data_IF_952770979455
#
_entry.id   IF_952770979455
#
_cell.length_a   1.000
_cell.length_b   1.000
_cell.length_c   1.000
_cell.angle_alpha   90.00
_cell.angle_beta   90.00
_cell.angle_gamma   90.00
#
_symmetry.space_group_name_H-M   'P 1'
#
loop_
_entity.id
_entity.type
_entity.pdbx_description
1 polymer ?
#
# COMPACT_ATOMS: atom_id res chain seq x y z
N UNK A 1 1.54 18.86 12.88
CA UNK A 1 0.56 18.12 11.88
C UNK A 1 0.18 16.91 13.11
N UNK A 2 -1.25 16.52 13.05
CA UNK A 2 -2.20 15.97 13.46
C UNK A 2 -2.49 14.55 12.51
N UNK A 3 -3.11 13.59 13.07
CA UNK A 3 -3.59 12.56 12.47
C UNK A 3 -4.87 12.00 12.95
N UNK A 4 -5.95 11.74 11.99
CA UNK A 4 -6.62 10.52 12.18
C UNK A 4 -6.28 9.54 11.29
N UNK A 5 -6.61 8.65 11.67
CA UNK A 5 -6.37 7.10 11.07
C UNK A 5 -7.67 6.17 11.06
N UNK A 6 -8.00 5.48 9.97
CA UNK A 6 -9.03 4.36 9.75
C UNK A 6 -8.13 3.52 8.71
N UNK A 7 -8.39 2.26 9.15
CA UNK A 7 -8.35 1.17 8.27
C UNK A 7 -9.51 -0.33 8.06
N UNK A 8 -9.94 -0.61 6.95
CA UNK A 8 -10.78 -1.66 6.63
C UNK A 8 -10.23 -2.62 5.98
N UNK A 9 -10.69 -3.87 5.92
CA UNK A 9 -10.33 -4.95 5.08
C UNK A 9 -11.13 -5.67 5.09
N UNK A 10 -11.90 -6.28 3.83
CA UNK A 10 -12.56 -6.91 3.44
C UNK A 10 -12.06 -8.21 2.91
N UNK A 11 -12.43 -9.88 2.83
CA UNK A 11 -12.12 -10.81 1.62
C UNK A 11 -12.85 -11.03 0.89
N UNK A 12 -13.51 -9.84 0.79
CA UNK A 12 -14.23 -10.21 -1.18
C UNK A 12 -15.47 -11.11 -1.16
N UNK A 13 -15.78 -11.21 -2.65
CA UNK A 13 -17.11 -12.22 -2.85
C UNK A 13 -16.25 -13.75 -2.77
N UNK A 14 -14.89 -13.64 -3.39
CA UNK A 14 -14.66 -15.31 -3.99
C UNK A 14 -13.64 -16.13 -3.61
N UNK A 15 -13.10 -15.42 -2.45
CA UNK A 15 -11.69 -15.79 -1.71
C UNK A 15 -12.18 -16.07 -0.74
N UNK A 16 -11.31 -17.23 -0.15
CA UNK A 16 -11.54 -18.05 1.17
C UNK A 16 -10.62 -17.84 2.32
N UNK A 17 -9.59 -16.70 1.36
CA UNK A 17 -8.84 -15.95 2.94
C UNK A 17 -8.61 -14.75 2.54
N UNK A 18 -8.49 -14.10 3.51
CA UNK A 18 -7.69 -12.70 3.11
C UNK A 18 -6.21 -12.57 3.05
N UNK A 19 -5.47 -12.97 1.86
CA UNK A 19 -4.11 -12.28 1.68
C UNK A 19 -3.72 -10.63 1.86
N UNK A 20 -4.51 -10.27 2.19
CA UNK A 20 -4.29 -8.83 2.34
C UNK A 20 -3.50 -8.81 3.87
N UNK A 21 -2.79 -7.86 4.32
CA UNK A 21 -2.24 -7.40 5.52
C UNK A 21 -1.78 -5.60 5.29
N UNK A 22 -2.00 -5.58 6.37
CA UNK A 22 -1.55 -4.05 6.49
C UNK A 22 -1.64 -3.04 8.39
N UNK A 23 -0.56 -2.68 8.58
CA UNK A 23 0.01 -2.10 9.82
C UNK A 23 -0.31 -0.62 9.66
N UNK A 24 -0.41 0.08 10.98
CA UNK A 24 -0.46 1.56 10.78
C UNK A 24 0.06 1.77 12.52
N UNK A 25 1.14 2.86 12.22
CA UNK A 25 1.33 2.89 13.61
C UNK A 25 1.90 4.51 13.38
N UNK A 26 1.22 4.70 15.11
CA UNK A 26 1.63 6.14 15.37
C UNK A 26 2.54 6.60 16.62
N UNK A 27 3.45 7.59 15.62
CA UNK A 27 4.52 7.64 16.74
C UNK A 27 4.53 8.97 17.52
N UNK A 28 5.38 9.39 18.78
CA UNK A 28 5.69 11.14 18.93
C UNK A 28 7.22 11.15 18.54
N UNK A 29 7.49 12.25 18.17
CA UNK A 29 9.69 12.50 17.90
C UNK A 29 9.24 13.97 17.72
N UNK A 30 10.37 14.30 18.09
CA UNK A 30 10.84 15.89 18.37
C UNK A 30 10.37 16.13 17.07
N UNK A 31 9.75 15.92 15.74
CA UNK A 31 9.28 16.32 14.54
C UNK A 31 7.69 16.54 14.59
N UNK A 32 7.14 16.35 15.90
CA UNK A 32 5.98 15.87 16.17
C UNK A 32 5.56 14.75 16.10
N UNK A 33 4.33 14.47 15.20
CA UNK A 33 3.77 13.17 15.29
C UNK A 33 4.36 12.67 13.85
N UNK A 34 4.28 11.58 13.93
CA UNK A 34 4.81 10.61 12.72
C UNK A 34 3.91 9.51 12.78
N UNK A 35 3.67 9.10 11.62
CA UNK A 35 2.58 7.74 11.47
C UNK A 35 3.24 6.81 9.92
N UNK A 36 3.39 6.00 10.24
CA UNK A 36 3.88 5.04 9.43
C UNK A 36 2.62 3.62 8.90
N UNK A 37 2.47 3.85 7.42
CA UNK A 37 1.16 2.87 7.11
C UNK A 37 2.01 1.78 6.31
N UNK A 38 1.83 0.83 5.97
CA UNK A 38 1.89 -0.23 5.42
C UNK A 38 1.24 -1.31 4.90
N UNK A 39 1.01 -1.69 3.65
CA UNK A 39 -0.17 -2.45 3.05
C UNK A 39 0.81 -3.25 2.09
N UNK A 40 0.40 -4.62 2.51
CA UNK A 40 1.10 -5.69 1.53
C UNK A 40 -0.42 -6.35 0.73
N UNK A 41 -0.43 -6.25 -0.40
CA UNK A 41 -1.45 -7.53 -1.37
C UNK A 41 -0.54 -9.16 -1.10
N UNK A 42 -1.42 -9.81 -0.95
CA UNK A 42 -0.38 -11.18 -0.56
C UNK A 42 -0.53 -12.04 -2.01
N UNK A 43 0.25 -12.45 -2.70
CA UNK A 43 -0.34 -13.55 -4.11
C UNK A 43 0.31 -15.15 -4.12
N UNK A 44 -0.61 -15.90 -4.06
CA UNK A 44 0.00 -16.98 -3.87
C UNK A 44 -1.75 -17.70 -4.81
N UNK A 45 -0.97 -18.67 -5.67
CA UNK A 45 -1.36 -19.22 -7.06
C UNK A 45 -2.75 -20.37 -6.34
N UNK A 46 -2.76 -20.89 -5.24
CA UNK A 46 -3.47 -21.98 -4.17
C UNK A 46 -4.03 -21.93 -2.90
N UNK A 47 -2.53 -21.25 -1.96
CA UNK A 47 -2.59 -20.77 -0.39
C UNK A 47 -1.36 -20.18 -0.39
N UNK A 48 -1.10 -19.02 0.45
CA UNK A 48 -0.61 -18.91 1.46
C UNK A 48 0.16 -17.07 1.27
N UNK A 49 -0.26 -16.34 0.07
CA UNK A 49 -0.26 -15.20 -0.19
C UNK A 49 -0.11 -14.31 1.40
N UNK A 50 -1.07 -14.92 2.03
CA UNK A 50 -1.13 -14.39 3.68
C UNK A 50 -0.24 -14.13 4.41
N UNK A 51 0.81 -15.53 4.45
CA UNK A 51 2.00 -15.65 5.27
C UNK A 51 3.31 -14.75 4.27
N UNK A 52 3.54 -14.49 3.20
CA UNK A 52 3.99 -13.53 2.42
C UNK A 52 3.84 -11.92 3.13
N UNK A 53 2.23 -11.69 3.14
CA UNK A 53 2.20 -10.21 3.35
C UNK A 53 2.30 -10.06 4.62
N UNK A 54 1.67 -10.56 5.77
CA UNK A 54 2.13 -10.78 7.23
C UNK A 54 3.71 -11.09 7.65
N UNK A 55 4.34 -11.87 6.94
CA UNK A 55 5.98 -11.58 7.06
C UNK A 55 6.80 -10.19 6.22
N UNK A 56 5.88 -9.94 5.99
CA UNK A 56 6.83 -8.32 5.49
C UNK A 56 6.44 -7.13 6.35
N UNK A 57 4.83 -7.31 6.27
CA UNK A 57 4.33 -6.09 8.08
C UNK A 57 5.06 -6.36 9.14
N UNK A 58 5.32 -7.78 9.22
CA UNK A 58 5.93 -7.79 11.18
C UNK A 58 6.91 -7.49 10.83
N UNK A 59 7.95 -7.11 9.48
CA UNK A 59 9.20 -6.66 9.25
C UNK A 59 9.57 -5.39 9.60
N UNK A 60 8.00 -4.55 8.81
CA UNK A 60 7.98 -3.18 8.91
C UNK A 60 7.64 -3.09 10.22
N UNK A 61 6.98 -3.58 11.02
CA UNK A 61 6.21 -3.46 12.61
C UNK A 61 7.58 -3.21 13.49
N UNK A 62 8.75 -4.35 13.61
CA UNK A 62 9.73 -4.46 14.02
C UNK A 62 10.93 -3.15 13.66
N UNK A 63 11.19 -2.77 12.69
CA UNK A 63 11.87 -2.03 12.45
C UNK A 63 11.33 -0.46 12.55
N UNK A 64 10.02 -0.33 12.86
CA UNK A 64 9.35 0.81 13.08
C UNK A 64 9.90 0.88 14.67
N UNK A 65 9.88 -0.01 15.53
CA UNK A 65 9.94 -0.27 16.66
C UNK A 65 11.22 0.07 17.72
N UNK A 66 12.54 -0.77 16.71
CA UNK A 66 13.98 -0.69 17.01
C UNK A 66 14.43 0.08 15.93
N UNK A 67 14.47 0.76 14.85
CA UNK A 67 15.56 1.69 14.28
C UNK A 67 14.80 2.98 14.00
N UNK A 68 13.26 3.00 13.32
CA UNK A 68 12.76 4.38 13.08
C UNK A 68 13.10 5.43 14.21
N UNK A 69 13.00 5.14 15.38
CA UNK A 69 13.38 6.23 16.70
C UNK A 69 14.86 6.25 16.58
N UNK A 70 15.90 6.31 16.06
CA UNK A 70 16.92 6.42 16.22
C UNK A 70 17.11 7.40 14.63
N UNK A 71 16.68 6.88 13.25
CA UNK A 71 16.52 7.32 12.49
C UNK A 71 15.92 8.72 12.58
N UNK A 72 14.66 9.01 13.35
CA UNK A 72 14.23 10.62 13.79
C UNK A 72 14.81 11.15 14.87
N UNK A 73 15.46 10.76 15.95
CA UNK A 73 16.84 11.34 16.33
C UNK A 73 17.78 11.86 15.87
N UNK A 74 18.14 11.12 14.69
CA UNK A 74 19.21 11.87 13.73
C UNK A 74 19.08 12.83 12.76
N UNK A 75 17.98 12.71 12.50
CA UNK A 75 17.66 13.51 11.70
C UNK A 75 16.22 13.03 10.07
N UNK A 76 16.37 12.39 10.34
CA UNK A 76 15.70 11.01 9.64
C UNK A 76 16.13 11.95 7.96
N UNK A 77 17.80 11.07 7.31
CA UNK A 77 17.78 11.37 6.56
C UNK A 77 17.12 9.95 5.52
N UNK A 78 17.02 10.63 4.24
CA UNK A 78 16.39 9.77 3.41
C UNK A 78 16.94 8.41 2.47
N UNK A 79 18.41 9.03 1.96
CA UNK A 79 19.59 8.15 2.18
C UNK A 79 19.55 6.71 3.40
N UNK A 80 19.60 7.27 4.65
CA UNK A 80 18.95 5.88 5.82
C UNK A 80 18.14 5.59 5.28
N UNK A 81 16.77 5.68 5.47
CA UNK A 81 15.32 5.56 5.64
C UNK A 81 15.46 4.44 3.94
N UNK A 82 16.13 4.86 2.99
CA UNK A 82 15.76 4.20 1.64
C UNK A 82 16.76 2.72 2.08
N UNK A 83 18.10 3.02 2.55
CA UNK A 83 18.68 1.84 3.40
C UNK A 83 17.85 0.78 4.00
N UNK A 84 17.57 1.14 5.14
CA UNK A 84 17.31 0.33 5.87
C UNK A 84 15.78 -0.20 5.55
N UNK A 85 14.90 0.28 4.45
CA UNK A 85 14.00 -0.11 3.53
C UNK A 85 14.01 -1.79 2.74
N UNK A 86 15.39 -0.77 1.35
CA UNK A 86 15.80 -1.84 0.96
C UNK A 86 16.79 -2.90 1.64
N UNK A 87 17.04 -2.99 3.20
CA UNK A 87 17.39 -4.15 3.44
C UNK A 87 16.25 -5.32 3.38
N UNK A 88 15.27 -4.54 4.65
CA UNK A 88 13.89 -4.97 4.56
C UNK A 88 13.49 -5.92 3.33
N UNK A 89 13.61 -5.50 2.33
CA UNK A 89 13.16 -5.78 1.40
C UNK A 89 13.35 -6.98 0.88
N UNK A 90 15.12 -7.10 0.78
CA UNK A 90 16.28 -7.84 0.37
C UNK A 90 16.09 -8.88 1.22
N UNK A 91 16.26 -8.87 2.22
CA UNK A 91 16.20 -10.07 3.41
C UNK A 91 14.39 -11.22 3.59
N UNK A 92 13.72 -10.04 3.48
CA UNK A 92 12.28 -10.53 3.68
C UNK A 92 11.98 -11.61 2.05
N UNK A 93 12.23 -10.46 0.91
CA UNK A 93 12.45 -11.42 -0.36
C UNK A 93 12.82 -13.16 -0.16
N UNK A 94 14.52 -13.04 0.11
CA UNK A 94 15.12 -14.25 0.24
C UNK A 94 14.12 -15.27 1.65
N UNK A 95 13.81 -15.34 2.58
CA UNK A 95 13.01 -15.74 3.65
C UNK A 95 11.50 -16.47 2.89
N UNK A 96 11.07 -15.14 2.13
CA UNK A 96 9.90 -15.95 1.46
C UNK A 96 9.98 -16.74 0.42
N UNK A 97 11.27 -16.93 -0.37
CA UNK A 97 11.68 -17.65 -1.47
C UNK A 97 11.98 -19.09 -0.76
N UNK A 98 12.78 -19.03 0.23
CA UNK A 98 13.26 -20.17 0.79
C UNK A 98 11.97 -20.76 1.37
N UNK A 99 11.60 -20.28 2.40
CA UNK A 99 10.13 -20.61 2.56
C UNK A 99 9.18 -21.80 1.41
N UNK A 100 8.86 -20.79 0.54
CA UNK A 100 8.12 -21.33 -1.05
C UNK A 100 9.18 -22.43 -1.44
N UNK A 101 10.22 -22.69 -1.67
CA UNK A 101 10.97 -23.59 -1.68
C UNK A 101 10.79 -24.71 -0.94
N UNK A 102 10.90 -24.92 0.60
CA UNK A 102 11.03 -25.63 1.53
C UNK A 102 9.33 -26.55 1.48
N UNK A 103 8.06 -25.28 0.83
CA UNK A 103 6.67 -26.10 1.31
C UNK A 103 6.51 -26.58 -0.43
N UNK A 104 7.21 -26.79 -1.32
CA UNK A 104 6.48 -26.61 -2.77
C UNK A 104 5.77 -25.56 -3.24
N UNK A 105 5.76 -23.99 -2.68
CA UNK A 105 4.55 -23.49 -2.89
C UNK A 105 5.09 -21.67 -3.65
N UNK A 106 4.87 -21.65 -4.35
CA UNK A 106 4.99 -20.03 -5.00
C UNK A 106 3.92 -19.00 -4.33
N UNK A 107 4.65 -18.45 -3.65
CA UNK A 107 3.98 -17.20 -3.04
C UNK A 107 4.81 -16.25 -2.83
N UNK A 108 4.14 -14.55 -3.14
CA UNK A 108 5.07 -13.29 -2.76
C UNK A 108 3.57 -12.29 -2.24
N UNK A 109 4.23 -11.10 -2.38
CA UNK A 109 3.56 -10.32 -1.55
C UNK A 109 4.02 -8.59 -2.41
N UNK A 110 3.38 -8.12 -3.01
CA UNK A 110 3.47 -6.62 -2.73
C UNK A 110 3.54 -5.57 -1.62
N UNK A 111 4.39 -4.66 -1.69
CA UNK A 111 3.95 -3.41 -0.49
C UNK A 111 4.35 -2.21 -0.85
N UNK A 112 2.98 -1.31 -0.17
CA UNK A 112 3.44 0.11 -0.10
C UNK A 112 3.36 0.33 1.31
N UNK A 113 4.78 1.36 1.84
CA UNK A 113 4.98 1.96 2.99
C UNK A 113 4.77 2.93 2.56
N UNK A 114 4.26 4.03 3.36
CA UNK A 114 4.28 5.20 3.51
C UNK A 114 4.66 6.11 5.13
N UNK A 115 5.68 6.53 4.91
CA UNK A 115 5.71 7.18 6.49
C UNK A 115 5.60 8.70 6.09
N UNK A 116 4.76 9.22 7.00
CA UNK A 116 4.44 10.86 6.99
C UNK A 116 4.93 11.16 8.45
N UNK A 117 5.84 12.23 8.11
CA UNK A 117 6.52 13.25 9.48
C UNK A 117 5.44 14.81 9.18
N UNK A 118 5.88 15.17 10.12
CA UNK A 118 5.57 16.89 9.79
C UNK A 118 6.42 17.99 8.76
N UNK A 119 7.04 16.91 7.99
CA UNK A 119 7.91 18.20 7.34
C UNK A 119 7.89 17.23 6.20
N UNK A 120 7.84 15.94 5.95
CA UNK A 120 7.84 14.92 4.89
C UNK A 120 7.28 13.90 4.98
N UNK A 121 6.81 13.31 3.63
CA UNK A 121 6.34 11.88 3.46
C UNK A 121 7.10 11.17 2.58
N UNK A 122 7.33 9.92 2.69
CA UNK A 122 7.94 8.78 2.19
C UNK A 122 7.85 8.21 1.73
N UNK A 123 7.76 7.26 1.05
CA UNK A 123 6.97 6.24 0.04
C UNK A 123 7.64 4.88 -0.58
N UNK A 124 7.86 3.98 -0.31
CA UNK A 124 8.44 2.81 -0.72
C UNK A 124 6.94 1.86 -1.14
N UNK A 125 7.08 1.42 -2.44
CA UNK A 125 6.33 0.53 -3.18
C UNK A 125 7.25 -0.67 -4.38
N UNK A 126 6.26 -1.67 -4.18
CA UNK A 126 6.52 -3.18 -4.98
C UNK A 126 4.97 -3.64 -5.63
N UNK A 127 5.13 -3.67 -6.78
CA UNK A 127 3.84 -4.26 -7.22
C UNK A 127 2.92 -3.13 -7.72
N UNK A 128 1.74 -2.99 -7.71
CA UNK A 128 0.21 -2.31 -7.79
C UNK A 128 -0.81 -1.78 -6.84
N UNK A 129 -0.77 -2.37 -5.51
CA UNK A 129 -1.00 -1.54 -4.11
C UNK A 129 -0.56 -0.04 -4.81
N UNK A 130 -1.24 0.80 -4.24
CA UNK A 130 -1.08 2.22 -4.67
C UNK A 130 -0.88 3.25 -3.25
N UNK A 131 -0.63 4.30 -3.35
CA UNK A 131 -0.66 5.32 -2.65
C UNK A 131 -1.44 6.97 -3.27
N UNK A 132 -2.23 7.17 -2.79
CA UNK A 132 -2.35 8.49 -2.81
C UNK A 132 -2.43 9.80 -1.99
N UNK A 133 -2.60 10.73 -2.67
CA UNK A 133 -3.07 12.10 -2.03
C UNK A 133 -4.42 12.35 -2.22
N UNK A 134 -5.40 12.75 -1.52
CA UNK A 134 -6.75 13.49 -1.80
C UNK A 134 -6.74 14.79 -0.71
N UNK A 135 -6.91 15.87 -1.82
CA UNK A 135 -7.31 16.92 -1.02
C UNK A 135 -8.22 17.96 -1.87
N UNK A 136 -7.71 18.95 -3.00
CA UNK A 136 -8.02 19.40 -3.73
C UNK A 136 -8.89 18.61 -4.98
N UNK A 137 -8.21 17.88 -5.03
CA UNK A 137 -8.22 16.50 -6.42
C UNK A 137 -7.49 15.14 -5.41
N UNK A 138 -7.94 14.11 -5.90
CA UNK A 138 -7.17 13.39 -6.03
C UNK A 138 -5.90 12.79 -7.07
N UNK A 139 -4.62 12.13 -6.54
CA UNK A 139 -3.81 12.49 -7.07
C UNK A 139 -3.44 11.02 -6.73
N UNK A 140 -2.42 10.31 -7.78
CA UNK A 140 -1.91 9.11 -7.07
C UNK A 140 -0.07 9.34 -6.99
N UNK A 141 0.06 8.72 -6.17
CA UNK A 141 1.17 8.97 -5.37
C UNK A 141 2.70 8.00 -6.21
N UNK A 142 2.04 6.95 -6.30
CA UNK A 142 3.01 5.76 -6.85
C UNK A 142 3.15 5.20 -8.10
N UNK A 143 3.59 4.73 -8.63
CA UNK A 143 3.33 3.74 -10.21
C UNK A 143 3.31 2.76 -10.08
N UNK A 144 2.49 1.73 -10.72
CA UNK A 144 2.47 0.81 -10.97
C UNK A 144 3.32 -0.33 -11.22
N UNK A 145 3.71 -1.71 -11.05
CA UNK A 145 4.56 -2.17 -11.93
C UNK A 145 4.17 -3.40 -12.24
N UNK A 146 3.06 -3.22 -12.98
CA UNK A 146 2.47 -4.09 -14.06
C UNK A 146 3.11 -4.42 -15.11
N UNK A 147 2.79 -5.31 -15.81
CA UNK A 147 2.96 -5.35 -17.67
C UNK A 147 2.06 -4.11 -18.09
N UNK A 148 1.00 -4.11 -18.02
CA UNK A 148 0.40 -3.47 -18.75
C UNK A 148 0.68 -1.69 -18.12
N UNK A 149 1.38 -1.53 -17.29
CA UNK A 149 1.69 -0.15 -16.68
C UNK A 149 2.83 0.19 -17.51
N UNK A 150 3.49 -0.93 -17.90
CA UNK A 150 5.07 -0.99 -18.50
C UNK A 150 4.86 -0.78 -19.98
N UNK A 151 3.55 -1.22 -20.27
CA UNK A 151 3.11 -1.32 -22.19
C UNK A 151 2.52 0.75 -22.40
N UNK A 152 1.65 0.92 -21.53
CA UNK A 152 1.34 2.05 -21.58
C UNK A 152 2.75 3.37 -21.45
N UNK A 153 3.39 2.66 -20.51
CA UNK A 153 4.81 4.46 -20.43
C UNK A 153 5.76 4.08 -21.64
N UNK A 154 5.56 2.43 -22.63
CA UNK A 154 6.42 2.46 -23.93
C UNK A 154 5.78 3.08 -24.71
N UNK A 155 4.43 3.93 -24.53
CA UNK A 155 3.26 4.02 -25.95
C UNK A 155 3.06 2.71 -26.58
N UNK A 156 2.77 2.00 -26.07
CA UNK A 156 2.23 0.24 -26.79
C UNK A 156 1.02 0.16 -26.56
N UNK A 157 0.37 0.69 -25.22
CA UNK A 157 -1.13 0.15 -24.79
C UNK A 157 -1.77 2.26 -24.87
N UNK A 158 -2.58 2.41 -24.83
CA UNK A 158 -3.68 3.67 -24.01
C UNK A 158 -3.95 2.87 -22.32
N UNK A 159 -4.54 4.16 -21.65
CA UNK A 159 -5.10 3.55 -20.75
C UNK A 159 -6.37 2.39 -20.57
N UNK A 160 -7.23 3.07 -21.49
CA UNK A 160 -8.57 2.11 -21.82
C UNK A 160 -7.84 0.32 -22.43
N UNK A 161 -7.10 0.91 -22.91
CA UNK A 161 -6.87 -0.55 -23.67
C UNK A 161 -6.11 -1.44 -22.48
N UNK A 162 -5.42 -0.98 -21.66
CA UNK A 162 -5.00 -1.37 -20.56
C UNK A 162 -5.90 -2.16 -19.81
N UNK A 163 -7.08 -1.63 -19.41
CA UNK A 163 -7.96 -1.87 -18.43
C UNK A 163 -8.30 -3.10 -18.90
N UNK A 164 -8.48 -3.39 -20.06
CA UNK A 164 -9.42 -4.50 -20.27
C UNK A 164 -8.36 -5.59 -21.47
N UNK A 165 -6.98 -5.51 -21.05
CA UNK A 165 -5.73 -5.96 -21.30
C UNK A 165 -6.11 -7.85 -20.20
N UNK A 166 -6.10 -8.81 -20.56
CA UNK A 166 -6.29 -9.76 -19.65
C UNK A 166 -4.28 -9.92 -18.45
N UNK A 167 -3.56 -8.73 -19.28
CA UNK A 167 -2.76 -9.26 -18.29
C UNK A 167 -2.36 -8.12 -17.17
N UNK A 168 -3.56 -7.20 -16.43
CA UNK A 168 -3.82 -6.04 -16.22
C UNK A 168 -3.20 -6.08 -14.70
N UNK A 169 -3.67 -7.36 -14.14
CA UNK A 169 -3.08 -7.65 -12.72
C UNK A 169 -1.50 -8.56 -12.80
N UNK A 170 -0.87 -8.88 -13.93
CA UNK A 170 0.54 -9.45 -14.12
C UNK A 170 1.47 -8.33 -13.90
N UNK A 171 2.00 -8.54 -12.74
CA UNK A 171 3.11 -8.09 -11.78
C UNK A 171 4.42 -8.23 -12.23
N UNK A 172 5.10 -7.07 -12.66
CA UNK A 172 6.61 -6.53 -13.04
C UNK A 172 7.64 -7.10 -12.02
N UNK A 173 7.29 -7.45 -10.63
CA UNK A 173 7.94 -7.97 -9.73
C UNK A 173 7.11 -7.76 -8.39
N UNK A 174 7.47 -8.62 -7.14
CA UNK A 174 6.57 -8.70 -6.10
C UNK A 174 8.29 -9.74 -5.13
N UNK A 175 7.40 -9.33 -3.60
CA UNK A 175 8.33 -9.54 -2.69
C UNK A 175 8.21 -11.35 -2.37
N UNK A 176 8.98 -11.83 -2.92
CA UNK A 176 9.17 -13.47 -2.29
C UNK A 176 9.10 -14.46 -3.73
N UNK A 177 8.51 -13.57 -4.66
CA UNK A 177 8.43 -14.62 -6.16
C UNK A 177 9.65 -14.12 -7.33
N UNK A 178 10.04 -12.60 -7.05
CA UNK A 178 11.38 -11.99 -7.70
C UNK A 178 12.52 -12.66 -7.17
N UNK A 179 13.72 -12.81 -8.34
CA UNK A 179 15.13 -13.23 -8.33
C UNK A 179 15.80 -11.85 -7.35
N UNK A 180 15.32 -10.88 -7.84
CA UNK A 180 15.83 -9.57 -7.45
C UNK A 180 14.39 -8.18 -7.21
N UNK A 181 14.43 -7.74 -6.40
CA UNK A 181 13.26 -6.80 -6.40
C UNK A 181 14.32 -5.17 -5.91
N UNK A 182 13.36 -4.73 -6.74
CA UNK A 182 14.18 -3.41 -7.13
C UNK A 182 12.65 -2.13 -6.76
N UNK A 183 12.50 -1.63 -5.55
CA UNK A 183 11.61 -0.94 -4.89
C UNK A 183 11.53 0.87 -5.69
N UNK A 184 10.42 1.15 -6.01
CA UNK A 184 10.37 2.49 -6.11
C UNK A 184 10.09 3.40 -4.93
N UNK A 185 10.60 4.59 -5.07
CA UNK A 185 11.22 5.57 -3.79
C UNK A 185 10.07 6.83 -4.29
N UNK A 186 9.46 7.35 -3.39
CA UNK A 186 8.28 8.53 -4.19
C UNK A 186 8.78 9.40 -2.59
N UNK A 187 8.65 10.28 -2.56
CA UNK A 187 8.83 11.66 -1.38
C UNK A 187 8.22 13.46 -1.64
N UNK A 188 7.74 14.00 -1.18
CA UNK A 188 6.73 14.62 -0.96
C UNK A 188 6.55 16.06 0.26
N UNK A 189 5.98 16.96 -0.19
CA UNK A 189 5.53 17.51 1.42
C UNK A 189 4.22 17.22 1.69
N UNK A 190 4.27 17.04 3.03
CA UNK A 190 2.40 16.50 2.91
C UNK A 190 1.82 17.73 3.06
N UNK A 191 0.92 17.95 2.83
CA UNK A 191 -0.37 18.61 2.58
C UNK A 191 -1.36 18.32 4.10
N UNK A 192 -1.34 19.94 4.67
CA UNK A 192 -2.56 19.67 6.20
C UNK A 192 -3.74 19.90 4.93
N UNK A 193 -4.77 19.42 5.75
CA UNK A 193 -6.28 19.12 5.18
C UNK A 193 -6.02 18.55 4.33
N UNK A 194 -5.17 17.36 4.04
CA UNK A 194 -5.56 16.23 3.31
C UNK A 194 -6.08 14.76 3.88
N UNK A 195 -6.20 13.67 2.82
CA UNK A 195 -5.93 12.08 3.43
C UNK A 195 -5.35 11.72 2.16
N UNK A 196 -4.14 10.71 3.05
CA UNK A 196 -3.06 9.49 2.57
C UNK A 196 -3.96 8.70 2.22
N UNK A 197 -3.86 8.00 1.31
CA UNK A 197 -4.86 6.97 1.63
C UNK A 197 -4.20 5.55 0.57
N UNK A 198 -3.98 4.49 0.98
CA UNK A 198 -3.06 3.37 0.80
C UNK A 198 -4.66 2.36 0.60
N UNK A 199 -4.26 1.39 -0.53
CA UNK A 199 -5.44 0.48 -0.95
C UNK A 199 -4.55 -0.54 -1.90
N UNK A 200 -4.82 -1.94 -1.69
CA UNK A 200 -5.10 -2.93 -2.81
C UNK A 200 -5.38 -2.16 -3.67
N UNK A 201 -5.21 -3.65 -5.00
CA UNK A 201 -6.09 -3.73 -6.36
C UNK A 201 -7.70 -3.69 -6.41
N UNK A 202 -7.60 -4.47 -5.28
CA UNK A 202 -8.91 -4.84 -5.34
C UNK A 202 -10.14 -3.63 -5.08
N UNK A 203 -9.44 -2.79 -3.85
CA UNK A 203 -10.51 -1.37 -4.03
C UNK A 203 -10.28 -0.49 -4.77
N UNK A 204 -9.71 -0.54 -5.80
CA UNK A 204 -10.03 0.51 -6.84
C UNK A 204 -10.39 -0.24 -8.36
N UNK A 205 -10.39 -1.39 -8.24
CA UNK A 205 -11.23 -2.30 -9.81
C UNK A 205 -12.38 -1.78 -10.40
N UNK A 206 -13.78 -1.88 -9.13
CA UNK A 206 -14.60 -1.29 -9.23
C UNK A 206 -15.64 -0.37 -9.61
N UNK A 207 -14.47 0.63 -8.99
CA UNK A 207 -14.99 2.07 -8.31
C UNK A 207 -13.64 3.27 -8.99
N UNK A 208 -14.67 4.06 -9.95
CA UNK A 208 -14.00 5.13 -10.04
C UNK A 208 -13.09 6.03 -9.14
N UNK A 209 -11.92 6.82 -9.74
CA UNK A 209 -11.20 7.65 -8.77
C UNK A 209 -12.28 9.09 -8.49
N UNK A 210 -12.96 9.26 -9.37
CA UNK A 210 -14.19 10.34 -8.84
C UNK A 210 -14.96 9.89 -7.68
N UNK A 211 -15.70 8.68 -7.35
CA UNK A 211 -16.48 7.69 -6.23
C UNK A 211 -15.28 7.76 -5.09
N UNK A 212 -14.09 7.84 -5.50
CA UNK A 212 -12.80 7.62 -4.29
C UNK A 212 -12.99 9.07 -3.77
N UNK A 213 -12.74 9.74 -4.72
CA UNK A 213 -12.78 11.94 -4.54
C UNK A 213 -14.05 11.63 -3.36
N UNK A 214 -15.62 11.35 -4.40
CA UNK A 214 -16.61 12.11 -3.51
C UNK A 214 -16.87 11.58 -1.51
N UNK A 215 -16.47 10.45 -1.57
CA UNK A 215 -16.20 9.40 -0.16
C UNK A 215 -15.40 9.51 0.83
N UNK A 216 -14.06 10.06 -0.01
CA UNK A 216 -12.71 10.28 0.63
C UNK A 216 -12.06 11.51 0.97
N UNK A 217 -12.89 12.49 0.75
CA UNK A 217 -12.23 14.07 0.20
C UNK A 217 -12.21 14.61 2.20
N UNK A 218 -11.51 15.31 2.51
CA UNK A 218 -11.31 15.54 3.37
C UNK A 218 -12.44 16.26 3.95
N UNK A 219 -13.54 16.62 3.41
CA UNK A 219 -14.96 17.23 3.96
C UNK A 219 -15.47 16.20 4.62
N UNK A 220 -15.21 14.80 3.83
CA UNK A 220 -15.82 14.07 4.36
C UNK A 220 -15.65 13.15 5.23
N UNK A 221 -14.05 13.33 5.87
CA UNK A 221 -13.44 12.13 6.60
C UNK A 221 -13.05 12.95 7.77
N UNK A 222 -14.01 13.15 8.35
CA UNK A 222 -13.94 14.38 9.85
C UNK A 222 -13.28 13.74 11.10
N UNK A 223 -13.67 12.46 11.39
CA UNK A 223 -13.38 11.68 12.01
C UNK A 223 -13.28 10.32 12.01
N UNK A 224 -12.65 9.05 13.09
CA UNK A 224 -12.30 7.93 12.46
C UNK A 224 -13.36 6.96 12.29
N UNK A 225 -14.66 6.86 12.83
CA UNK A 225 -15.91 6.42 12.34
C UNK A 225 -16.54 7.01 11.26
N UNK A 226 -16.72 7.90 10.67
CA UNK A 226 -16.81 8.88 9.49
C UNK A 226 -16.12 8.37 8.28
N UNK A 227 -14.69 8.17 8.31
CA UNK A 227 -13.52 7.45 7.58
C UNK A 227 -14.11 6.06 7.20
N UNK A 228 -14.52 5.47 8.74
CA UNK A 228 -14.90 4.34 8.19
C UNK A 228 -15.96 3.61 7.68
N UNK A 229 -16.73 4.27 7.89
CA UNK A 229 -18.06 4.34 7.42
C UNK A 229 -17.97 4.47 5.66
N UNK A 230 -17.13 5.39 5.76
CA UNK A 230 -17.32 5.83 4.45
C UNK A 230 -16.39 4.88 3.53
N UNK A 231 -15.18 4.43 4.36
CA UNK A 231 -14.28 3.25 3.60
C UNK A 231 -15.27 1.93 3.31
N UNK A 232 -16.06 1.81 3.90
CA UNK A 232 -17.58 0.21 4.13
C UNK A 232 -17.95 0.82 3.18
N UNK A 233 -18.18 1.45 2.90
CA UNK A 233 -19.18 2.28 1.79
C UNK A 233 -18.92 1.82 0.67
N UNK A 234 -17.86 2.38 0.21
CA UNK A 234 -16.90 1.92 -0.95
C UNK A 234 -16.50 0.05 -1.38
N UNK A 235 -16.46 -0.56 -0.25
CA UNK A 235 -16.04 -1.87 -0.09
C UNK A 235 -17.28 -2.50 -0.61
N UNK A 236 -18.73 -2.30 0.03
CA UNK A 236 -19.50 -2.65 -0.34
C UNK A 236 -20.44 -2.21 -1.79
N UNK A 237 -19.93 -1.25 -2.51
CA UNK A 237 -20.09 -1.02 -3.88
C UNK A 237 -19.07 -1.62 -4.83
N UNK A 238 -18.07 -1.50 -4.90
CA UNK A 238 -17.04 -2.84 -5.05
C UNK A 238 -18.01 -4.43 -5.16
N UNK A 239 -18.22 -4.90 -4.17
CA UNK A 239 -19.13 -5.96 -3.81
C UNK A 239 -20.14 -6.38 -4.76
N UNK A 240 -21.16 -5.25 -4.78
CA UNK A 240 -21.97 -4.93 -5.46
C UNK A 240 -21.45 -5.19 -7.34
N UNK A 241 -20.39 -4.46 -7.84
CA UNK A 241 -19.78 -4.59 -8.93
C UNK A 241 -18.85 -5.49 -9.22
N UNK A 242 -19.00 -6.84 -8.00
CA UNK A 242 -18.74 -8.14 -8.62
C UNK A 242 -17.31 -8.26 -8.38
N UNK A 243 -16.45 -7.35 -7.42
CA UNK A 243 -15.21 -7.39 -6.75
C UNK A 243 -15.04 -8.76 -6.31
N UNK A 244 -13.72 -8.89 -7.17
CA UNK A 244 -13.51 -10.32 -6.52
C UNK A 244 -12.12 -10.95 -5.79
N UNK A 245 -11.69 -10.12 -5.50
CA UNK A 245 -10.43 -10.06 -4.82
C UNK A 245 -10.75 -9.56 -3.58
N UNK A 246 -9.37 -10.08 -2.53
CA UNK A 246 -9.31 -9.06 -0.97
C UNK A 246 -9.29 -7.67 -1.45
N UNK A 247 -9.97 -6.59 -0.47
CA UNK A 247 -10.78 -5.16 -0.61
C UNK A 247 -9.52 -4.66 0.86
N UNK A 248 -8.64 -3.96 0.85
CA UNK A 248 -7.85 -3.58 1.94
C UNK A 248 -8.02 -1.85 1.49
N UNK A 249 -8.38 -0.78 2.57
CA UNK A 249 -7.76 0.32 2.26
C UNK A 249 -7.29 1.08 3.28
N UNK A 250 -6.32 1.91 3.88
CA UNK A 250 -5.93 2.40 4.89
C UNK A 250 -6.21 4.12 4.47
N UNK A 251 -6.48 5.07 5.32
CA UNK A 251 -6.67 6.59 4.98
C UNK A 251 -5.83 7.26 6.35
N UNK A 252 -5.38 8.02 6.17
CA UNK A 252 -4.40 9.02 7.02
C UNK A 252 -4.93 10.31 6.69
N UNK A 253 -5.68 10.80 7.49
CA UNK A 253 -6.37 12.33 7.50
C UNK A 253 -5.64 13.31 8.10
N UNK A 254 -5.15 14.21 7.78
CA UNK A 254 -3.71 15.17 8.24
C UNK A 254 -4.81 17.01 8.55
N UNK A 255 -4.17 17.26 9.69
CA UNK A 255 -4.16 18.30 10.43
C UNK A 255 -3.76 19.62 10.33
#
# INVERSE_FOLDING_TARGET
MEFIISATTDIGLTKNTNQDSFSVRQFRSNYGNVVLAVLCDGMGGLAKGEVASATLIRAFEKWSEHQLPQLLRNGLEEQALQRDWNQIITENNEKIKNYGKQTGINLGTTVTALLITGTRYHILNVGDTRAYEIADHIQVLTQDQTVVAQEIACGRLTPEEAERDPRRSVLLQCVGASETVQPDYFSGIPRQNAVYMLCSDGFRHQISTEEIYQYLNPACMTDSECMKKNMEALIELDKQRQERDNITVVSIRTY
#
